data_IF_584464306160
#
_entry.id   IF_584464306160
#
_cell.length_a   1.000
_cell.length_b   1.000
_cell.length_c   1.000
_cell.angle_alpha   90.00
_cell.angle_beta   90.00
_cell.angle_gamma   90.00
#
_symmetry.space_group_name_H-M   'P 1'
#
loop_
_entity.id
_entity.type
_entity.pdbx_description
1 polymer ?
#
# COMPACT_ATOMS: atom_id res chain seq x y z
N UNK A 1 35.99 -9.85 66.86
CA UNK A 1 36.44 -10.51 65.11
C UNK A 1 35.09 -10.88 64.46
N UNK A 2 35.28 -9.91 63.12
CA UNK A 2 34.13 -9.76 63.00
C UNK A 2 34.29 -10.60 62.04
N UNK A 3 33.57 -11.93 61.58
CA UNK A 3 33.72 -13.42 60.75
C UNK A 3 33.54 -12.66 58.87
N UNK A 4 34.27 -12.54 58.53
CA UNK A 4 34.54 -12.74 57.40
C UNK A 4 33.22 -13.32 56.13
N UNK A 5 33.26 -14.47 56.18
CA UNK A 5 31.87 -15.46 55.82
C UNK A 5 30.66 -14.62 55.44
N UNK A 6 30.37 -13.64 56.79
CA UNK A 6 28.73 -12.46 56.66
C UNK A 6 29.02 -11.92 55.54
N UNK A 7 30.19 -11.09 55.29
CA UNK A 7 30.07 -10.16 54.16
C UNK A 7 30.06 -10.68 52.40
N UNK A 8 30.96 -12.34 52.15
CA UNK A 8 30.53 -12.95 50.80
C UNK A 8 29.23 -13.12 50.78
N UNK A 9 28.41 -13.79 51.77
CA UNK A 9 27.25 -13.81 51.65
C UNK A 9 26.13 -13.30 51.06
N UNK A 10 26.26 -12.15 51.69
CA UNK A 10 25.21 -10.44 51.54
C UNK A 10 25.68 -10.39 49.95
N UNK A 11 27.40 -10.02 49.54
CA UNK A 11 27.49 -9.80 48.54
C UNK A 11 26.88 -11.03 47.33
N UNK A 12 26.96 -12.11 47.54
CA UNK A 12 26.30 -13.26 46.37
C UNK A 12 24.73 -12.65 46.78
N UNK A 13 23.72 -12.49 47.83
CA UNK A 13 22.39 -11.95 47.98
C UNK A 13 22.17 -11.15 46.27
N UNK A 14 22.89 -9.50 46.71
CA UNK A 14 22.99 -8.69 46.17
C UNK A 14 23.04 -8.89 44.78
N UNK A 15 23.89 -10.16 44.08
CA UNK A 15 24.31 -10.09 42.45
C UNK A 15 23.46 -11.15 42.52
N UNK A 16 22.05 -11.85 42.72
CA UNK A 16 21.41 -12.68 42.56
C UNK A 16 20.22 -11.48 42.44
N UNK A 17 19.68 -10.71 43.23
CA UNK A 17 19.10 -9.86 43.00
C UNK A 17 19.16 -8.88 41.80
N UNK A 18 20.63 -8.53 41.75
CA UNK A 18 20.55 -7.63 40.32
C UNK A 18 20.10 -8.78 39.12
N UNK A 19 20.83 -9.67 39.01
CA UNK A 19 20.52 -10.59 37.92
C UNK A 19 18.69 -10.76 37.47
N UNK A 20 18.45 -10.61 38.78
CA UNK A 20 16.76 -10.87 38.38
C UNK A 20 16.29 -9.88 38.36
N UNK A 21 16.70 -8.51 38.64
CA UNK A 21 15.94 -7.37 38.41
C UNK A 21 16.00 -7.12 36.62
N UNK A 22 17.29 -7.55 36.15
CA UNK A 22 18.11 -7.56 34.81
C UNK A 22 17.42 -8.11 33.55
N UNK A 23 16.42 -9.19 33.94
CA UNK A 23 16.02 -9.73 33.81
C UNK A 23 14.39 -9.28 33.58
N UNK A 24 13.58 -8.71 34.18
CA UNK A 24 12.41 -8.30 33.92
C UNK A 24 11.72 -7.17 33.31
N UNK A 25 13.10 -6.39 32.45
CA UNK A 25 12.90 -5.24 31.44
C UNK A 25 13.34 -5.70 29.99
N UNK A 26 13.06 -6.81 29.46
CA UNK A 26 12.72 -7.00 28.11
C UNK A 26 11.29 -7.43 27.68
N UNK A 27 10.54 -6.05 27.89
CA UNK A 27 8.77 -5.88 27.24
C UNK A 27 9.48 -6.32 25.51
N UNK A 28 9.32 -7.50 25.42
CA UNK A 28 9.82 -7.69 23.79
C UNK A 28 8.34 -6.96 23.21
N UNK A 29 8.59 -5.77 22.15
CA UNK A 29 6.66 -5.28 21.79
C UNK A 29 5.90 -5.76 21.51
N UNK A 30 4.73 -6.47 21.75
CA UNK A 30 4.25 -7.69 21.49
C UNK A 30 3.75 -7.02 19.50
N UNK A 31 3.94 -8.27 18.78
CA UNK A 31 3.65 -8.05 17.86
C UNK A 31 2.37 -7.49 16.98
N UNK A 32 1.81 -6.21 16.37
CA UNK A 32 0.41 -6.30 16.71
C UNK A 32 -0.41 -7.55 16.15
N UNK A 33 -1.29 -7.93 16.63
CA UNK A 33 -1.75 -9.29 16.15
C UNK A 33 -3.33 -8.98 15.66
N UNK A 34 -4.01 -7.82 16.31
CA UNK A 34 -5.50 -7.65 15.64
C UNK A 34 -5.50 -5.94 15.62
N UNK A 35 -6.57 -5.51 14.50
CA UNK A 35 -7.22 -4.02 14.93
C UNK A 35 -6.38 -2.63 14.70
N UNK A 36 -7.16 -3.37 16.41
CA UNK A 36 -6.81 -2.11 17.67
C UNK A 36 -5.08 -1.89 17.98
N UNK A 37 -4.32 -3.03 17.97
CA UNK A 37 -3.00 -3.01 17.77
C UNK A 37 -2.19 -2.27 17.02
N UNK A 38 -2.25 -2.38 15.82
CA UNK A 38 -2.18 -2.05 14.66
C UNK A 38 -2.58 -0.80 14.36
N UNK A 39 -3.95 0.09 15.20
CA UNK A 39 -4.14 1.14 14.67
C UNK A 39 -3.30 1.99 16.26
N UNK A 40 -3.28 1.41 17.14
CA UNK A 40 -2.42 1.75 18.40
C UNK A 40 -1.34 2.52 18.08
N UNK A 41 -0.49 1.47 17.15
CA UNK A 41 1.22 1.27 16.51
C UNK A 41 1.01 1.93 15.84
N UNK A 42 0.33 2.34 14.63
CA UNK A 42 0.54 3.60 13.50
C UNK A 42 -0.04 4.64 14.57
N UNK A 43 -0.90 4.92 14.70
CA UNK A 43 -0.96 6.43 15.98
C UNK A 43 0.55 6.29 17.01
N UNK A 44 0.85 5.44 17.52
CA UNK A 44 2.04 5.89 18.15
C UNK A 44 3.35 6.19 17.58
N UNK A 45 3.49 5.45 17.04
CA UNK A 45 4.45 5.84 15.68
C UNK A 45 4.42 7.04 14.84
N UNK A 46 3.33 7.43 14.26
CA UNK A 46 3.36 8.94 13.73
C UNK A 46 3.09 9.70 14.91
N UNK A 47 2.75 9.61 16.04
CA UNK A 47 3.25 10.69 16.98
C UNK A 47 4.40 10.98 17.31
N UNK A 48 5.42 9.49 17.19
CA UNK A 48 7.01 9.79 17.11
C UNK A 48 7.45 10.87 16.15
N UNK A 49 7.11 10.32 14.94
CA UNK A 49 7.56 10.87 13.66
C UNK A 49 7.31 12.67 13.75
N UNK A 50 6.29 13.21 14.49
CA UNK A 50 6.03 14.44 14.25
C UNK A 50 6.58 14.88 15.81
N UNK A 51 6.56 14.46 17.22
CA UNK A 51 6.79 15.06 18.24
C UNK A 51 7.81 15.12 18.68
N UNK A 52 8.87 13.56 18.31
CA UNK A 52 10.19 13.25 18.95
C UNK A 52 11.28 14.01 18.40
N UNK A 53 12.00 15.08 19.59
CA UNK A 53 12.83 16.38 19.26
C UNK A 53 14.58 15.24 18.16
N UNK A 54 14.29 14.01 18.73
CA UNK A 54 15.83 13.16 17.76
C UNK A 54 15.66 12.52 16.58
N UNK A 55 16.16 12.98 15.10
CA UNK A 55 15.90 13.11 14.09
C UNK A 55 16.01 10.92 13.29
N UNK A 56 17.59 10.91 14.72
CA UNK A 56 17.26 9.12 14.14
C UNK A 56 15.98 8.27 15.04
N UNK A 57 15.39 8.59 15.98
CA UNK A 57 13.93 8.12 16.16
C UNK A 57 12.65 8.27 15.47
N UNK A 58 12.65 9.50 14.53
CA UNK A 58 12.00 9.97 13.48
C UNK A 58 11.90 9.16 12.58
N UNK A 59 13.20 9.11 12.05
CA UNK A 59 13.66 8.28 11.10
C UNK A 59 13.55 6.55 10.88
N UNK A 60 13.98 6.06 12.24
CA UNK A 60 13.72 5.11 12.66
C UNK A 60 12.04 4.55 12.91
N UNK A 61 11.36 5.56 13.41
CA UNK A 61 9.74 5.49 13.27
C UNK A 61 9.55 5.48 11.88
N UNK A 62 9.82 5.95 10.88
CA UNK A 62 9.04 6.47 9.87
C UNK A 62 9.48 4.68 9.26
N UNK A 63 10.49 4.39 9.18
CA UNK A 63 10.85 2.48 8.78
C UNK A 63 10.22 1.58 9.28
N UNK A 64 9.52 1.98 10.39
CA UNK A 64 8.42 1.26 11.24
C UNK A 64 7.17 1.22 11.43
N UNK A 65 6.82 2.24 10.20
CA UNK A 65 5.56 2.76 10.49
C UNK A 65 5.20 2.17 8.76
N UNK A 66 6.32 2.24 7.71
CA UNK A 66 6.44 1.40 6.38
C UNK A 66 6.61 0.02 6.36
N UNK A 67 6.79 -0.94 7.40
CA UNK A 67 6.89 -2.27 7.86
C UNK A 67 5.72 -2.76 8.33
N UNK A 68 5.08 -1.21 8.90
CA UNK A 68 3.76 -1.81 9.48
C UNK A 68 1.93 -1.62 8.21
N UNK A 69 2.44 -0.93 7.43
CA UNK A 69 1.69 -0.75 6.01
C UNK A 69 1.64 -1.71 5.18
N UNK A 70 2.79 -2.42 5.10
CA UNK A 70 2.73 -3.71 3.95
C UNK A 70 2.62 -4.98 4.73
N UNK A 71 1.89 -4.88 5.99
CA UNK A 71 2.28 -6.25 6.80
C UNK A 71 0.81 -6.73 6.55
N UNK A 72 0.94 -8.06 5.45
CA UNK A 72 -0.14 -8.84 5.48
C UNK A 72 -1.58 -8.49 6.60
N UNK A 73 -1.36 -8.63 7.87
CA UNK A 73 -1.73 -8.66 9.30
C UNK A 73 -2.60 -7.53 9.50
N UNK A 74 -2.18 -6.43 8.54
CA UNK A 74 -2.88 -4.96 8.75
C UNK A 74 -3.78 -5.31 8.13
N UNK A 75 -5.19 -4.50 8.94
CA UNK A 75 -6.32 -4.27 7.90
C UNK A 75 -6.60 -2.88 7.16
N UNK A 76 -5.84 -1.72 7.76
CA UNK A 76 -4.79 -0.70 7.08
C UNK A 76 -3.91 -0.81 6.30
N UNK A 77 -3.87 -1.76 5.71
CA UNK A 77 -2.83 -2.38 4.42
C UNK A 77 -2.47 -1.15 3.62
N UNK A 78 -1.27 -0.96 3.27
CA UNK A 78 -1.46 0.66 2.45
C UNK A 78 -0.32 0.90 1.62
N UNK A 79 -0.03 -0.20 0.84
CA UNK A 79 1.68 -0.07 -0.34
C UNK A 79 1.62 1.24 -0.43
N UNK A 80 1.31 2.10 -1.29
CA UNK A 80 1.19 3.41 -1.61
C UNK A 80 1.97 4.29 -0.45
N UNK A 81 1.45 4.48 0.96
CA UNK A 81 1.94 4.78 2.10
C UNK A 81 2.79 3.71 2.03
N UNK A 82 3.42 2.82 2.56
CA UNK A 82 4.57 1.94 2.45
C UNK A 82 5.67 2.79 2.13
N UNK A 83 5.60 2.62 0.12
CA UNK A 83 6.28 3.40 -0.53
C UNK A 83 6.88 4.74 -0.32
N UNK A 84 5.85 5.70 -0.33
CA UNK A 84 6.19 7.33 0.55
C UNK A 84 7.21 7.05 1.69
N UNK A 85 6.59 6.58 3.02
CA UNK A 85 7.30 6.43 3.99
C UNK A 85 9.02 5.66 3.90
N UNK A 86 8.75 4.51 2.80
CA UNK A 86 10.49 3.90 2.08
C UNK A 86 11.20 4.98 1.51
N UNK A 87 10.77 5.64 0.73
CA UNK A 87 11.32 6.43 -0.15
C UNK A 87 12.13 8.29 0.46
N UNK A 88 11.14 8.03 1.70
CA UNK A 88 11.38 9.45 2.06
C UNK A 88 12.24 9.05 3.55
N UNK A 89 12.16 7.86 3.94
CA UNK A 89 13.79 7.48 4.71
C UNK A 89 14.66 7.35 4.32
N UNK A 90 15.11 6.88 2.54
CA UNK A 90 15.91 6.81 1.90
C UNK A 90 16.49 7.87 1.72
N UNK A 91 15.77 8.81 1.68
CA UNK A 91 16.43 10.31 1.08
C UNK A 91 17.04 11.16 2.81
N UNK A 92 16.93 10.68 3.58
CA UNK A 92 18.01 10.82 5.09
C UNK A 92 18.66 9.55 5.98
N UNK A 93 18.51 8.48 5.29
CA UNK A 93 19.04 7.85 6.00
C UNK A 93 20.42 7.19 5.16
N UNK A 94 21.77 6.76 5.90
CA UNK A 94 23.12 6.60 5.64
C UNK A 94 22.94 5.52 4.88
N UNK A 95 23.95 5.27 3.57
CA UNK A 95 24.42 3.91 2.86
C UNK A 95 24.07 2.32 4.14
N UNK A 96 24.82 2.54 5.33
CA UNK A 96 24.82 1.54 6.40
C UNK A 96 23.60 1.18 6.49
N UNK A 97 22.41 2.00 6.50
CA UNK A 97 21.20 1.96 6.63
C UNK A 97 20.21 1.27 5.90
N UNK A 98 21.02 1.01 4.73
CA UNK A 98 19.97 0.39 3.52
C UNK A 98 20.63 -1.37 3.31
N UNK A 99 19.76 -1.81 4.45
CA UNK A 99 19.89 -3.55 4.08
C UNK A 99 19.26 -3.82 2.93
N UNK A 100 19.36 -4.71 2.21
CA UNK A 100 19.33 -5.59 0.81
C UNK A 100 17.83 -5.90 1.64
N UNK A 101 17.62 -6.76 2.32
CA UNK A 101 15.98 -6.68 2.73
C UNK A 101 15.02 -5.42 2.88
N UNK A 102 15.60 -4.05 3.00
CA UNK A 102 15.27 -2.62 2.61
C UNK A 102 14.99 -2.48 1.06
N UNK A 103 16.27 -2.65 0.51
CA UNK A 103 16.04 -2.52 -1.18
C UNK A 103 15.14 -3.12 -1.81
N UNK A 104 15.16 -4.59 -0.94
CA UNK A 104 14.18 -5.78 -1.90
C UNK A 104 12.78 -5.44 -1.91
N UNK A 105 12.54 -4.80 -0.39
CA UNK A 105 10.84 -4.16 -0.32
C UNK A 105 10.48 -3.03 -0.88
N UNK A 106 11.62 -1.98 -0.77
CA UNK A 106 11.47 -1.05 -1.51
C UNK A 106 10.98 -1.06 -2.94
N UNK A 107 12.00 -1.72 -3.72
CA UNK A 107 12.19 -2.56 -5.14
C UNK A 107 10.61 -3.32 -5.63
N UNK A 108 10.03 -3.87 -4.70
CA UNK A 108 8.52 -5.04 -4.51
C UNK A 108 7.71 -3.77 -4.74
N UNK A 109 7.77 -3.01 -3.98
CA UNK A 109 6.70 -1.59 -3.88
C UNK A 109 6.85 -0.43 -4.90
N UNK A 110 7.94 -0.22 -5.52
CA UNK A 110 7.69 0.15 -6.79
C UNK A 110 6.76 -0.41 -7.69
N UNK A 111 7.50 -1.64 -7.84
CA UNK A 111 6.72 -2.79 -8.70
C UNK A 111 4.70 -2.50 -8.37
N UNK A 112 4.84 -2.29 -7.29
CA UNK A 112 3.15 -2.42 -7.26
C UNK A 112 2.83 -1.15 -7.50
N UNK A 113 3.20 0.02 -7.19
CA UNK A 113 2.63 1.23 -7.78
C UNK A 113 2.57 1.31 -9.01
N UNK A 114 3.63 0.91 -10.15
CA UNK A 114 3.80 0.40 -11.41
C UNK A 114 2.50 0.11 -11.87
N UNK A 115 2.42 -1.27 -11.35
CA UNK A 115 0.92 -2.17 -11.59
C UNK A 115 -0.11 -1.97 -11.45
N UNK A 116 -0.02 -1.18 -10.01
CA UNK A 116 -1.43 -0.16 -10.06
C UNK A 116 -1.67 1.05 -11.28
N UNK A 117 -0.83 2.00 -11.44
CA UNK A 117 -0.89 2.84 -12.59
C UNK A 117 -1.24 2.54 -13.95
N UNK A 118 -0.83 1.23 -14.32
CA UNK A 118 -0.93 0.09 -15.14
C UNK A 118 -2.24 -0.26 -15.21
N UNK A 119 -2.80 -0.62 -14.67
CA UNK A 119 -4.57 -1.40 -14.36
C UNK A 119 -5.33 0.10 -14.29
N UNK A 120 -4.86 1.44 -13.63
CA UNK A 120 -5.73 2.38 -13.37
C UNK A 120 -6.07 2.83 -15.54
N UNK A 121 -4.90 2.68 -16.06
CA UNK A 121 -4.96 3.15 -17.23
C UNK A 121 -5.28 2.41 -18.32
N UNK A 122 -4.77 1.16 -17.85
CA UNK A 122 -6.06 0.21 -18.91
C UNK A 122 -7.68 -0.03 -18.73
N UNK A 123 -7.81 0.42 -17.52
CA UNK A 123 -9.54 0.23 -17.21
C UNK A 123 -10.06 1.04 -17.60
N UNK A 124 -9.53 2.76 -17.35
CA UNK A 124 -9.49 3.92 -18.95
C UNK A 124 -9.95 3.63 -20.50
N UNK A 125 -8.74 2.74 -20.61
CA UNK A 125 -8.76 2.84 -21.71
C UNK A 125 -9.83 1.56 -22.12
N UNK A 126 -10.38 0.63 -21.63
CA UNK A 126 -11.65 -0.43 -21.75
C UNK A 126 -12.35 0.54 -21.88
N UNK A 127 -12.77 1.95 -20.39
CA UNK A 127 -14.16 1.82 -20.47
C UNK A 127 -14.27 3.50 -22.08
N UNK A 128 -13.28 3.56 -22.46
CA UNK A 128 -13.66 4.13 -23.43
C UNK A 128 -13.76 3.39 -24.67
N UNK A 129 -13.29 2.55 -24.84
CA UNK A 129 -13.12 1.63 -26.04
C UNK A 129 -14.89 0.95 -25.97
N UNK A 130 -15.35 0.82 -24.84
CA UNK A 130 -16.66 0.28 -24.70
C UNK A 130 -17.87 1.62 -24.46
N UNK A 131 -17.49 2.43 -25.04
CA UNK A 131 -17.83 3.44 -24.94
C UNK A 131 -18.78 3.66 -26.78
N UNK A 132 -16.89 3.86 -26.99
CA UNK A 132 -17.08 4.17 -28.77
C UNK A 132 -17.42 2.99 -29.28
N UNK A 133 -17.62 1.50 -28.73
CA UNK A 133 -18.15 0.10 -29.50
C UNK A 133 -19.87 0.30 -29.55
N UNK A 134 -20.28 1.02 -28.22
CA UNK A 134 -21.76 1.41 -28.11
C UNK A 134 -21.92 2.51 -29.11
N UNK A 135 -20.98 3.62 -29.54
CA UNK A 135 -21.76 4.40 -30.20
C UNK A 135 -21.87 4.23 -31.64
N UNK A 136 -20.61 3.34 -31.93
CA UNK A 136 -20.20 2.70 -33.37
C UNK A 136 -21.59 1.62 -33.92
N UNK A 137 -22.29 0.92 -32.59
CA UNK A 137 -23.41 -0.02 -32.24
C UNK A 137 -24.29 1.16 -33.27
N UNK A 138 -24.62 2.09 -32.73
CA UNK A 138 -25.85 2.80 -32.52
C UNK A 138 -26.31 3.28 -33.96
N UNK A 139 -24.46 4.01 -34.69
CA UNK A 139 -24.79 4.27 -35.79
C UNK A 139 -24.58 3.87 -37.50
N UNK A 140 -24.22 2.34 -36.57
CA UNK A 140 -24.68 1.32 -37.76
C UNK A 140 -26.27 0.66 -37.57
N UNK A 141 -26.57 1.06 -36.62
CA UNK A 141 -28.08 0.72 -36.62
C UNK A 141 -29.29 2.03 -37.59
N UNK A 142 -28.60 3.03 -37.66
CA UNK A 142 -29.00 3.93 -37.88
C UNK A 142 -28.55 4.17 -39.45
N UNK A 143 -27.62 3.67 -39.93
CA UNK A 143 -27.26 3.27 -40.88
C UNK A 143 -28.32 2.46 -42.20
N UNK A 144 -28.03 1.29 -41.10
CA UNK A 144 -29.30 0.45 -41.68
C UNK A 144 -30.82 0.53 -42.01
N UNK A 145 -31.12 1.26 -41.26
CA UNK A 145 -32.36 1.76 -40.67
C UNK A 145 -32.47 2.56 -41.96
N UNK A 146 -31.55 3.45 -42.30
CA UNK A 146 -31.76 4.67 -43.52
C UNK A 146 -31.67 3.75 -45.17
N UNK A 147 -30.76 2.70 -44.80
CA UNK A 147 -30.62 2.00 -46.34
C UNK A 147 -31.58 1.34 -46.83
N UNK A 148 -32.38 0.38 -45.89
CA UNK A 148 -33.95 -0.18 -46.15
C UNK A 148 -34.90 0.98 -46.25
N UNK A 149 -35.04 2.37 -45.79
CA UNK A 149 -35.70 3.09 -46.43
C UNK A 149 -35.30 3.67 -47.65
N UNK A 150 -34.20 3.66 -48.08
CA UNK A 150 -33.69 3.99 -49.08
C UNK A 150 -34.16 2.97 -50.35
N UNK A 151 -34.13 1.81 -50.62
CA UNK A 151 -34.47 0.48 -51.26
C UNK A 151 -35.96 0.77 -50.81
N UNK A 152 -36.43 0.87 -50.16
CA UNK A 152 -38.11 1.41 -50.25
C UNK A 152 -38.71 2.20 -50.83
N UNK A 153 -37.67 3.33 -50.89
CA UNK A 153 -38.65 4.57 -51.87
C UNK A 153 -37.89 4.27 -53.59
N UNK A 154 -36.97 3.79 -53.97
CA UNK A 154 -36.34 2.75 -54.76
C UNK A 154 -37.39 2.28 -55.84
N UNK A 155 -38.04 1.29 -54.85
CA UNK A 155 -39.18 0.36 -55.15
C UNK A 155 -40.27 1.04 -56.11
N UNK A 156 -40.58 2.17 -54.83
CA UNK A 156 -41.73 3.21 -55.13
C UNK A 156 -41.82 3.86 -56.43
N UNK A 157 -40.33 4.44 -56.79
CA UNK A 157 -40.05 4.95 -57.65
C UNK A 157 -40.18 3.77 -58.87
N UNK A 158 -39.67 2.57 -59.03
CA UNK A 158 -39.42 2.05 -60.61
C UNK A 158 -40.90 1.58 -60.54
N UNK A 159 -41.90 0.99 -59.53
CA UNK A 159 -43.30 0.74 -59.42
C UNK A 159 -44.08 1.74 -60.11
N UNK A 160 -43.85 3.42 -59.80
CA UNK A 160 -44.52 4.67 -60.52
C UNK A 160 -44.19 4.25 -61.92
N UNK A 161 -42.44 4.64 -62.42
CA UNK A 161 -42.15 4.46 -64.08
C UNK A 161 -43.11 3.67 -64.44
N UNK A 162 -43.03 2.44 -64.29
CA UNK A 162 -43.91 0.94 -64.82
C UNK A 162 -45.24 1.88 -65.17
N UNK A 163 -45.57 2.31 -64.15
CA UNK A 163 -47.35 2.26 -64.41
C UNK A 163 -47.49 4.04 -65.52
N UNK A 164 -46.42 4.56 -65.96
CA UNK A 164 -46.38 6.07 -66.46
C UNK A 164 -45.70 6.00 -68.04
N UNK A 165 -45.62 4.40 -68.07
CA UNK A 165 -44.75 3.92 -69.75
C UNK A 165 -46.18 3.48 -70.01
#
# INVERSE_FOLDING_TARGET
>A
MGSPFHRLQWSCIFLLVFFMVSCSVRQGVKKPEGEKDFFQETSRLEKLLREHPETSVRDHSRLQLAFLYVNHRNPQLNYTRALQEMETYLSVASAKAQTDDFQNWLAALREIEKLKTNLDRVQKANKNLRDEVAGLKEMNQKMRETIERLQKLDRQIEEKRSLTK
#
